data_IF_969604873285
#
_entry.id   IF_969604873285
#
_cell.length_a   1.000
_cell.length_b   1.000
_cell.length_c   1.000
_cell.angle_alpha   90.00
_cell.angle_beta   90.00
_cell.angle_gamma   90.00
#
_symmetry.space_group_name_H-M   'P 1'
#
loop_
_entity.id
_entity.type
_entity.pdbx_description
1 polymer ?
#
# COMPACT_ATOMS: atom_id res chain seq x y z
N UNK A 1 30.73 12.60 -2.41
CA UNK A 1 30.34 11.97 -3.22
C UNK A 1 29.93 13.03 -4.19
N UNK A 2 30.05 12.94 -4.87
CA UNK A 2 28.79 13.60 -6.50
C UNK A 2 27.24 12.61 -6.51
N UNK A 3 26.48 12.94 -6.13
CA UNK A 3 25.56 12.03 -6.68
C UNK A 3 25.38 12.08 -8.49
N UNK A 4 25.13 10.53 -8.12
CA UNK A 4 25.16 10.31 -10.08
C UNK A 4 23.65 11.37 -10.71
N UNK A 5 22.76 11.33 -10.06
CA UNK A 5 21.55 12.33 -10.28
C UNK A 5 21.12 13.25 -9.34
N UNK A 6 20.81 14.46 -9.99
CA UNK A 6 20.32 15.68 -9.56
C UNK A 6 19.34 15.41 -8.41
N UNK A 7 19.03 16.76 -8.03
CA UNK A 7 17.59 16.72 -7.15
C UNK A 7 16.57 16.88 -7.84
N UNK A 8 16.62 17.63 -9.33
CA UNK A 8 15.81 17.61 -10.49
C UNK A 8 15.49 16.11 -10.77
N UNK A 9 16.40 15.70 -11.43
CA UNK A 9 16.45 14.56 -12.04
C UNK A 9 15.59 13.27 -11.00
N UNK A 10 15.66 13.10 -9.81
CA UNK A 10 15.28 12.69 -8.72
C UNK A 10 13.74 12.91 -8.52
N UNK A 11 13.48 14.38 -8.15
CA UNK A 11 11.85 14.85 -8.24
C UNK A 11 11.15 14.26 -9.53
N UNK A 12 11.79 14.35 -10.62
CA UNK A 12 11.25 13.71 -12.12
C UNK A 12 10.77 12.53 -12.34
N UNK A 13 11.38 11.58 -11.49
CA UNK A 13 11.56 10.10 -11.30
C UNK A 13 9.82 10.11 -10.73
N UNK A 14 9.59 10.98 -9.65
CA UNK A 14 8.64 11.37 -8.57
C UNK A 14 7.37 11.18 -9.39
N UNK A 15 7.69 12.26 -9.97
CA UNK A 15 6.59 13.19 -10.96
C UNK A 15 6.62 12.41 -12.35
N UNK A 16 6.82 12.01 -12.66
CA UNK A 16 6.27 10.64 -13.92
C UNK A 16 5.76 9.49 -13.36
N UNK A 17 6.41 9.37 -12.00
CA UNK A 17 5.51 7.77 -12.09
C UNK A 17 4.10 8.17 -10.92
N UNK A 18 4.12 9.21 -10.32
CA UNK A 18 2.83 9.71 -10.09
C UNK A 18 1.92 10.49 -10.86
N UNK A 19 2.08 10.64 -11.97
CA UNK A 19 1.29 10.93 -13.45
C UNK A 19 0.69 9.82 -14.10
N UNK A 20 1.07 8.92 -13.71
CA UNK A 20 0.74 7.58 -14.41
C UNK A 20 -0.45 6.97 -13.53
N UNK A 21 -1.68 7.10 -13.96
CA UNK A 21 -2.70 6.99 -12.93
C UNK A 21 -3.00 5.01 -12.86
N UNK A 22 -2.15 4.40 -11.40
CA UNK A 22 -2.27 3.32 -11.03
C UNK A 22 -3.48 3.18 -10.10
N UNK A 23 -4.51 3.28 -9.95
CA UNK A 23 -5.56 3.26 -9.30
C UNK A 23 -6.33 1.90 -9.37
N UNK A 24 -5.59 1.31 -8.54
CA UNK A 24 -5.88 -0.08 -8.33
C UNK A 24 -5.58 -1.09 -9.45
N UNK A 25 -4.81 -0.27 -10.69
CA UNK A 25 -5.30 -1.21 -12.25
C UNK A 25 -3.72 -0.35 -12.84
N UNK A 26 -3.15 -0.79 -14.05
CA UNK A 26 -2.21 0.34 -15.20
C UNK A 26 -1.15 0.22 -13.93
N UNK A 27 -0.85 -0.58 -13.33
CA UNK A 27 1.00 -1.06 -12.40
C UNK A 27 1.91 -0.88 -14.12
N UNK A 28 1.76 -2.07 -14.76
CA UNK A 28 2.67 -2.40 -16.07
C UNK A 28 2.51 -1.11 -16.58
N UNK A 29 2.06 0.16 -16.73
CA UNK A 29 3.09 1.36 -17.13
C UNK A 29 3.98 1.37 -16.44
N UNK A 30 3.59 2.07 -15.18
CA UNK A 30 5.29 2.37 -13.99
C UNK A 30 6.57 0.78 -14.09
N UNK A 31 5.75 -0.56 -14.19
CA UNK A 31 6.71 -1.08 -14.43
C UNK A 31 7.80 -0.86 -15.50
N UNK A 32 7.01 -0.82 -16.58
CA UNK A 32 7.90 -0.28 -17.97
C UNK A 32 8.50 1.28 -17.87
N UNK A 33 7.82 2.25 -17.33
CA UNK A 33 8.78 3.12 -16.55
C UNK A 33 10.41 2.95 -16.34
N UNK A 34 10.38 1.90 -14.86
CA UNK A 34 11.40 1.54 -14.00
C UNK A 34 12.12 0.70 -15.08
N UNK A 35 11.70 -0.16 -15.89
CA UNK A 35 12.83 -0.94 -17.27
C UNK A 35 13.58 0.17 -17.84
N UNK A 36 12.78 1.18 -18.33
CA UNK A 36 13.64 1.70 -19.04
C UNK A 36 14.36 2.68 -18.47
N UNK A 37 14.24 3.45 -17.43
CA UNK A 37 14.97 3.83 -16.56
C UNK A 37 16.11 3.22 -16.15
N UNK A 38 16.26 2.20 -15.67
CA UNK A 38 17.15 1.18 -15.17
C UNK A 38 18.23 0.39 -16.36
N UNK A 39 17.25 0.45 -17.51
CA UNK A 39 18.49 -0.03 -18.98
C UNK A 39 19.08 1.41 -19.02
N UNK A 40 19.02 2.55 -18.94
CA UNK A 40 19.84 3.44 -19.28
C UNK A 40 21.49 3.57 -18.05
N UNK A 41 20.88 3.10 -17.00
CA UNK A 41 22.39 2.56 -16.12
C UNK A 41 22.69 0.96 -16.33
N UNK A 42 22.46 0.08 -17.46
CA UNK A 42 22.62 -1.08 -17.50
C UNK A 42 22.16 -2.09 -16.52
N UNK A 43 20.96 -1.48 -15.64
CA UNK A 43 20.46 -2.75 -14.47
C UNK A 43 19.50 -3.73 -15.45
N UNK A 44 19.56 -4.88 -15.04
CA UNK A 44 18.73 -5.50 -15.62
C UNK A 44 17.77 -5.60 -14.87
N UNK A 45 16.39 -5.77 -15.95
CA UNK A 45 14.96 -5.93 -15.18
C UNK A 45 14.30 -6.66 -15.69
N UNK A 46 13.00 -7.54 -15.06
CA UNK A 46 12.36 -7.92 -15.73
C UNK A 46 10.53 -7.82 -15.17
N UNK A 47 9.94 -7.63 -16.21
CA UNK A 47 8.87 -7.53 -15.89
C UNK A 47 7.75 -9.14 -15.86
N UNK A 48 7.14 -9.23 -15.00
CA UNK A 48 6.53 -10.09 -14.21
C UNK A 48 4.71 -9.81 -14.58
N UNK A 49 3.84 -10.50 -15.36
CA UNK A 49 3.10 -10.37 -15.43
C UNK A 49 1.96 -10.91 -14.65
N UNK A 50 0.75 -10.12 -14.18
CA UNK A 50 0.16 -10.66 -12.90
C UNK A 50 -0.87 -11.02 -13.29
N UNK A 51 -1.58 -9.99 -14.34
CA UNK A 51 -2.79 -9.65 -14.70
C UNK A 51 -2.83 -8.81 -15.86
N UNK A 52 -3.90 -8.40 -16.79
CA UNK A 52 -3.95 -7.45 -17.94
C UNK A 52 -3.99 -5.83 -17.55
N UNK A 53 -2.60 -6.07 -17.97
CA UNK A 53 -2.59 -3.77 -17.64
C UNK A 53 -1.75 -4.38 -16.00
N UNK A 54 -1.23 -4.98 -15.60
CA UNK A 54 -1.01 -5.31 -14.44
C UNK A 54 0.28 -6.01 -14.32
N UNK A 55 1.79 -5.52 -14.11
CA UNK A 55 2.58 -6.76 -13.51
C UNK A 55 3.80 -5.88 -12.52
N UNK A 56 4.49 -6.41 -11.65
CA UNK A 56 5.63 -6.77 -10.44
C UNK A 56 6.39 -6.36 -11.79
N UNK A 57 7.67 -5.71 -11.33
CA UNK A 57 9.06 -5.37 -11.47
C UNK A 57 10.03 -5.59 -10.89
N UNK A 58 11.14 -6.51 -10.87
CA UNK A 58 12.40 -7.27 -10.82
C UNK A 58 13.25 -6.75 -11.20
N UNK A 59 14.43 -5.96 -10.64
CA UNK A 59 15.30 -5.40 -10.88
C UNK A 59 16.63 -5.99 -9.77
N UNK A 60 18.31 -6.14 -11.00
CA UNK A 60 18.82 -6.81 -9.90
C UNK A 60 20.19 -6.24 -10.42
N UNK A 61 21.23 -6.04 -9.36
CA UNK A 61 22.34 -5.25 -9.09
C UNK A 61 23.27 -6.03 -8.04
N UNK A 62 24.26 -6.68 -8.91
CA UNK A 62 25.43 -7.93 -7.67
C UNK A 62 25.12 -9.29 -8.24
N UNK A 63 25.16 -10.00 -7.44
CA UNK A 63 25.32 -11.53 -7.82
C UNK A 63 25.74 -12.40 -6.90
N UNK A 64 25.88 -11.97 -5.45
CA UNK A 64 26.31 -13.06 -4.47
C UNK A 64 25.45 -12.54 -3.28
N UNK A 65 25.86 -13.68 -2.18
CA UNK A 65 25.07 -13.13 -0.99
C UNK A 65 25.96 -12.14 0.07
N UNK A 66 25.36 -11.27 0.84
CA UNK A 66 23.87 -11.55 1.05
C UNK A 66 22.87 -10.66 -0.09
N UNK A 67 21.91 -11.44 -0.16
CA UNK A 67 20.90 -10.79 -1.10
C UNK A 67 19.78 -9.71 0.10
N UNK A 68 19.94 -8.29 -0.68
CA UNK A 68 18.66 -7.36 0.40
C UNK A 68 17.84 -7.34 -0.66
N UNK A 69 16.72 -7.92 -0.44
CA UNK A 69 15.56 -7.40 -0.99
C UNK A 69 14.79 -5.51 -0.58
N UNK A 70 14.89 -4.79 -1.74
CA UNK A 70 14.00 -3.49 -1.71
C UNK A 70 12.91 -3.55 -2.30
N UNK A 71 11.26 -3.27 -1.38
CA UNK A 71 10.33 -3.06 -2.13
C UNK A 71 9.63 -1.97 -1.98
N UNK A 72 8.54 -2.09 -2.61
CA UNK A 72 7.30 -1.34 -2.83
C UNK A 72 6.31 -1.39 -3.54
N UNK A 73 5.09 -0.76 -3.79
CA UNK A 73 3.79 -0.66 -4.30
C UNK A 73 3.59 0.25 -5.25
N UNK A 74 3.20 -0.07 -6.49
CA UNK A 74 2.90 0.59 -7.39
C UNK A 74 1.85 1.05 -7.94
N UNK A 75 0.99 0.77 -7.33
CA UNK A 75 -1.02 1.08 -7.24
C UNK A 75 -1.17 1.83 -6.14
N UNK A 76 -2.20 2.88 -6.46
CA UNK A 76 -2.39 4.00 -5.25
C UNK A 76 -4.32 3.65 -5.20
N UNK A 77 -4.41 3.95 -4.01
CA UNK A 77 -6.25 3.82 -3.73
C UNK A 77 -6.83 5.52 -4.47
N UNK A 78 -8.06 5.60 -4.62
CA UNK A 78 -8.74 6.31 -5.57
C UNK A 78 -8.74 7.44 -4.86
N UNK A 79 -7.95 8.22 -5.72
CA UNK A 79 -7.88 10.15 -5.40
C UNK A 79 -9.53 10.75 -4.82
N UNK A 80 -10.81 10.04 -4.48
CA UNK A 80 -11.57 10.54 -4.38
C UNK A 80 -12.58 11.49 -4.87
N UNK A 81 -12.90 12.06 -4.47
CA UNK A 81 -13.63 13.70 -4.82
C UNK A 81 -12.71 14.55 -5.38
N UNK A 82 -12.52 14.95 -6.52
CA UNK A 82 -11.50 15.75 -7.23
C UNK A 82 -11.68 16.83 -6.66
N UNK A 83 -12.77 17.38 -6.60
CA UNK A 83 -12.95 18.97 -5.35
C UNK A 83 -12.69 19.28 -4.36
N UNK A 84 -11.78 18.45 -3.57
CA UNK A 84 -11.13 18.12 -1.90
C UNK A 84 -9.78 18.47 -2.25
N UNK A 85 -8.95 18.34 -3.54
CA UNK A 85 -7.83 18.29 -3.84
C UNK A 85 -7.34 19.93 -4.32
N UNK A 86 -6.58 20.35 -3.81
CA UNK A 86 -6.04 21.98 -3.50
C UNK A 86 -5.48 21.74 -5.03
N UNK A 87 -4.67 20.84 -5.39
CA UNK A 87 -3.82 20.71 -6.61
C UNK A 87 -4.20 19.38 -7.46
N UNK A 88 -4.06 18.93 -8.48
CA UNK A 88 -4.15 18.09 -9.55
C UNK A 88 -3.63 16.94 -8.20
N UNK A 89 -4.69 15.42 -8.26
CA UNK A 89 -3.84 14.60 -7.53
C UNK A 89 -3.18 14.28 -8.46
N UNK A 90 -2.57 13.84 -9.87
CA UNK A 90 -1.63 12.86 -10.68
C UNK A 90 -1.13 13.83 -11.36
N UNK A 91 -0.78 15.27 -10.87
CA UNK A 91 0.52 16.29 -11.03
C UNK A 91 1.12 16.15 -10.10
N UNK A 92 2.42 15.96 -10.19
CA UNK A 92 3.09 15.90 -8.91
C UNK A 92 3.50 17.98 -8.72
N UNK A 93 3.05 18.35 -7.76
CA UNK A 93 3.11 19.56 -7.40
C UNK A 93 3.52 20.23 -6.21
N UNK A 94 4.70 20.95 -6.59
CA UNK A 94 5.90 21.36 -5.22
C UNK A 94 5.13 22.88 -5.12
N UNK A 95 4.73 22.70 -3.38
CA UNK A 95 4.58 24.24 -2.88
C UNK A 95 5.12 24.21 -1.67
N UNK A 96 5.77 25.43 -0.91
CA UNK A 96 6.06 25.46 0.09
C UNK A 96 7.46 24.24 0.73
N UNK A 97 8.21 23.83 -0.15
CA UNK A 97 8.90 22.62 0.26
C UNK A 97 8.68 21.35 0.29
N UNK A 98 7.00 21.26 -0.12
CA UNK A 98 6.61 19.83 -0.22
C UNK A 98 6.21 19.38 -1.65
N UNK A 99 5.98 18.17 -1.81
CA UNK A 99 5.70 17.30 -2.46
C UNK A 99 4.13 16.88 -2.61
N UNK A 100 2.84 17.67 -3.27
CA UNK A 100 1.65 16.89 -3.28
C UNK A 100 1.25 15.99 -4.64
N UNK A 101 0.75 15.15 -4.40
CA UNK A 101 -0.05 13.98 -5.35
C UNK A 101 -0.60 12.66 -4.86
N UNK A 102 -1.40 12.02 -5.91
CA UNK A 102 -1.82 10.66 -5.27
C UNK A 102 -0.80 10.03 -5.36
N UNK A 103 -0.23 9.05 -4.38
CA UNK A 103 0.79 8.24 -4.03
C UNK A 103 2.63 8.99 -3.73
N UNK A 104 2.39 10.33 -3.65
CA UNK A 104 3.37 11.03 -3.46
C UNK A 104 3.66 10.84 -1.63
N UNK A 105 3.14 9.88 -0.99
CA UNK A 105 3.57 9.28 -0.27
C UNK A 105 3.64 8.09 0.42
N UNK A 106 2.38 7.85 -0.14
CA UNK A 106 1.94 6.29 0.08
C UNK A 106 1.84 5.34 -1.53
N UNK A 107 3.13 4.83 -2.24
CA UNK A 107 3.93 4.89 -1.48
C UNK A 107 5.47 5.17 -2.67
N UNK A 108 4.61 5.89 -4.18
CA UNK A 108 5.72 5.98 -4.60
C UNK A 108 6.78 7.00 -4.66
N UNK A 109 6.75 7.88 -3.45
CA UNK A 109 7.98 8.28 -3.01
C UNK A 109 8.99 7.39 -2.62
N UNK A 110 8.53 6.63 -1.66
CA UNK A 110 9.55 5.81 -1.15
C UNK A 110 9.58 4.43 -2.29
N UNK A 111 8.93 4.17 -3.15
CA UNK A 111 9.62 3.45 -4.51
C UNK A 111 10.54 4.12 -5.23
N UNK A 112 10.23 5.04 -5.57
CA UNK A 112 11.64 6.30 -6.64
C UNK A 112 12.83 6.44 -5.53
N UNK A 113 12.45 6.51 -4.25
CA UNK A 113 14.01 6.22 -3.53
C UNK A 113 14.53 5.09 -3.63
N UNK A 114 14.23 4.22 -3.59
CA UNK A 114 14.66 2.53 -3.61
C UNK A 114 14.89 3.02 -5.06
N UNK A 115 14.79 3.06 -6.34
CA UNK A 115 15.22 2.28 -7.57
C UNK A 115 15.80 3.88 -8.10
N UNK A 116 16.11 5.31 -7.39
CA UNK A 116 17.40 6.10 -6.92
C UNK A 116 18.93 5.36 -6.63
N UNK A 117 18.18 5.22 -4.97
CA UNK A 117 19.20 4.30 -4.41
C UNK A 117 19.83 3.38 -5.51
N UNK A 118 19.27 2.47 -5.65
CA UNK A 118 19.79 0.95 -6.60
C UNK A 118 20.48 1.77 -7.60
N UNK A 119 20.33 2.71 -8.62
CA UNK A 119 20.85 3.34 -9.60
C UNK A 119 22.23 3.65 -9.00
N UNK A 120 22.30 5.15 -8.04
CA UNK A 120 23.51 5.31 -7.33
C UNK A 120 24.67 4.08 -6.37
N UNK A 121 23.82 2.88 -6.20
CA UNK A 121 24.95 2.07 -5.63
C UNK A 121 25.33 1.55 -7.10
N UNK A 122 24.62 1.15 -7.71
CA UNK A 122 25.42 0.50 -9.21
C UNK A 122 26.60 1.59 -10.02
N UNK A 123 25.96 2.50 -10.41
CA UNK A 123 27.06 3.70 -10.67
C UNK A 123 27.99 4.13 -9.45
N UNK A 124 28.11 3.61 -8.45
CA UNK A 124 29.14 4.13 -7.89
C UNK A 124 30.03 3.04 -7.65
N UNK A 125 29.93 1.53 -8.57
CA UNK A 125 30.64 0.83 -7.85
C UNK A 125 31.56 -0.06 -7.12
N UNK A 126 30.51 0.26 -5.89
CA UNK A 126 30.89 -0.16 -4.21
C UNK A 126 30.31 -1.09 -3.98
N UNK A 127 29.31 -1.43 -4.59
CA UNK A 127 28.88 -2.91 -4.26
C UNK A 127 29.79 -4.61 -4.92
N UNK A 128 31.42 -4.10 -3.89
CA UNK A 128 32.27 -5.43 -4.13
C UNK A 128 31.89 -6.57 -4.14
N UNK A 129 30.57 -6.94 -2.86
CA UNK A 129 30.21 -8.21 -2.39
C UNK A 129 28.36 -7.82 -2.33
N UNK A 130 27.41 -8.84 -2.33
CA UNK A 130 26.20 -8.67 -2.23
C UNK A 130 25.47 -9.01 -3.08
N UNK A 131 24.10 -8.73 -3.11
CA UNK A 131 22.78 -8.49 -4.32
C UNK A 131 21.99 -7.72 -3.83
N UNK A 132 21.46 -6.72 -4.35
CA UNK A 132 20.10 -5.93 -3.88
C UNK A 132 19.09 -6.48 -5.03
N UNK A 133 18.16 -6.58 -4.54
CA UNK A 133 16.48 -7.24 -5.48
C UNK A 133 15.93 -5.96 -5.29
N UNK A 134 15.80 -5.11 -6.59
CA UNK A 134 14.45 -4.14 -6.59
C UNK A 134 13.12 -5.02 -7.03
N UNK A 135 12.17 -4.88 -5.85
CA UNK A 135 11.27 -5.29 -6.46
C UNK A 135 9.53 -4.13 -6.33
N UNK A 136 9.50 -4.02 -7.29
CA UNK A 136 8.23 -3.22 -7.46
C UNK A 136 6.79 -4.03 -7.51
N UNK A 137 5.81 -4.11 -6.60
CA UNK A 137 4.82 -4.71 -6.42
C UNK A 137 3.21 -4.48 -7.02
N UNK A 138 2.31 -4.95 -7.38
CA UNK A 138 0.68 -4.70 -7.57
C UNK A 138 -0.02 -4.94 -6.57
N UNK A 139 -0.91 -3.95 -6.66
CA UNK A 139 -2.34 -4.54 -5.81
C UNK A 139 -2.25 -4.82 -4.45
N UNK A 140 -1.61 -4.07 -3.89
CA UNK A 140 -0.84 -3.60 -2.26
C UNK A 140 -2.39 -3.27 -1.59
N UNK A 141 -2.68 -2.06 -2.02
CA UNK A 141 -4.16 -1.51 -1.21
C UNK A 141 -5.42 -2.50 -2.20
N UNK A 142 -5.29 -3.65 -2.52
CA UNK A 142 -6.37 -4.74 -2.44
C UNK A 142 -6.07 -5.72 -2.34
N UNK A 143 -6.00 -7.14 -3.23
CA UNK A 143 -5.66 -8.31 -3.20
C UNK A 143 -4.00 -8.61 -2.46
N UNK A 144 -3.13 -8.05 -2.85
CA UNK A 144 -1.48 -8.03 -2.48
C UNK A 144 -1.41 -9.02 -3.18
N UNK A 145 -2.10 -9.30 -4.88
CA UNK A 145 -1.75 -10.24 -5.69
C UNK A 145 -0.29 -10.43 -6.28
N UNK A 146 0.35 -8.68 -5.99
CA UNK A 146 2.01 -8.68 -6.81
C UNK A 146 2.71 -9.70 -5.96
N UNK A 147 2.65 -9.12 -4.43
CA UNK A 147 3.88 -9.70 -3.28
C UNK A 147 3.28 -11.38 -3.35
N UNK A 148 2.13 -12.24 -3.30
CA UNK A 148 1.66 -13.35 -3.50
C UNK A 148 2.78 -13.92 -4.43
N UNK A 149 2.51 -13.35 -5.84
CA UNK A 149 3.00 -13.99 -7.21
C UNK A 149 4.48 -13.82 -6.87
N UNK A 150 5.14 -12.72 -6.29
CA UNK A 150 6.55 -13.06 -6.30
C UNK A 150 6.90 -14.34 -4.95
N UNK A 151 6.18 -14.48 -4.21
CA UNK A 151 6.59 -15.47 -3.14
C UNK A 151 6.46 -16.75 -3.87
N UNK A 152 5.25 -17.06 -4.36
CA UNK A 152 4.84 -18.10 -5.05
C UNK A 152 5.64 -18.57 -6.25
N UNK A 153 6.13 -17.41 -6.84
CA UNK A 153 7.29 -18.14 -7.75
C UNK A 153 8.71 -17.93 -7.11
N UNK A 154 8.91 -17.96 -5.82
CA UNK A 154 10.21 -18.13 -5.48
C UNK A 154 11.07 -16.64 -5.24
N UNK A 155 10.46 -15.54 -5.96
CA UNK A 155 11.43 -14.35 -5.75
C UNK A 155 11.92 -14.00 -4.10
N UNK A 156 11.46 -14.65 -3.60
CA UNK A 156 12.07 -14.11 -2.14
C UNK A 156 12.82 -15.17 -1.45
N UNK A 157 12.82 -16.39 -1.86
CA UNK A 157 13.52 -17.40 -1.37
C UNK A 157 14.82 -17.41 -0.95
N UNK A 158 15.71 -16.80 -2.02
CA UNK A 158 17.16 -16.27 -1.82
C UNK A 158 17.66 -15.08 -0.42
N UNK A 159 16.32 -14.27 -0.48
CA UNK A 159 16.19 -13.29 0.57
C UNK A 159 16.82 -13.18 2.01
N UNK A 160 18.56 -12.56 2.62
CA UNK A 160 18.63 -12.51 3.51
C UNK A 160 17.75 -11.53 4.47
N UNK A 161 17.79 -10.21 3.85
CA UNK A 161 16.84 -9.54 4.25
C UNK A 161 16.02 -8.54 3.28
N UNK A 162 14.85 -8.18 3.89
CA UNK A 162 13.73 -7.31 3.01
C UNK A 162 13.63 -5.86 3.27
N UNK A 163 13.70 -4.99 2.99
CA UNK A 163 13.23 -3.49 3.27
C UNK A 163 12.40 -3.32 2.06
N UNK A 164 11.04 -2.53 3.02
CA UNK A 164 9.53 -2.17 2.85
C UNK A 164 10.14 -0.76 3.18
N UNK A 165 9.71 0.63 1.60
CA UNK A 165 9.47 1.61 1.57
C UNK A 165 8.71 2.43 1.87
N UNK A 166 7.68 2.08 2.64
CA UNK A 166 6.32 2.24 2.98
C UNK A 166 6.28 3.69 4.04
N UNK A 167 5.37 4.53 4.22
CA UNK A 167 5.54 5.16 4.75
C UNK A 167 5.52 5.30 6.76
N UNK A 168 6.32 4.78 7.18
CA UNK A 168 6.71 4.66 9.02
C UNK A 168 6.58 5.79 9.41
N UNK A 169 6.32 6.86 9.56
CA UNK A 169 7.01 7.79 9.88
C UNK A 169 8.79 7.56 10.58
N UNK A 170 9.66 8.17 11.01
CA UNK A 170 10.60 7.94 11.37
C UNK A 170 10.77 6.31 12.71
N UNK A 171 10.16 5.82 12.07
CA UNK A 171 10.19 4.38 12.90
C UNK A 171 10.49 3.18 11.84
N UNK A 172 11.23 1.88 12.36
CA UNK A 172 10.91 0.82 11.72
C UNK A 172 10.17 -0.30 11.85
N UNK A 173 8.96 -0.24 11.19
CA UNK A 173 7.85 -1.88 11.63
C UNK A 173 8.46 -2.80 10.89
N UNK A 174 8.30 -3.89 12.37
CA UNK A 174 8.53 -5.28 11.71
C UNK A 174 7.71 -6.18 11.67
N UNK A 175 6.58 -5.67 12.47
CA UNK A 175 5.22 -6.55 12.16
C UNK A 175 4.12 -5.86 12.01
N UNK A 176 2.97 -6.75 11.24
CA UNK A 176 1.65 -6.10 11.04
C UNK A 176 0.80 -7.36 11.64
N UNK A 177 -0.37 -6.38 11.67
CA UNK A 177 -1.89 -7.43 12.03
C UNK A 177 -1.86 -8.35 10.05
N UNK A 178 -2.77 -9.23 10.46
CA UNK A 178 -3.08 -9.90 9.47
C UNK A 178 -4.17 -9.12 8.82
N UNK A 179 -4.99 -8.99 7.37
CA UNK A 179 -6.15 -8.37 7.78
C UNK A 179 -7.27 -9.60 6.65
N UNK A 180 -8.35 -9.50 6.81
CA UNK A 180 -9.48 -10.21 6.20
C UNK A 180 -10.63 -9.27 5.10
N UNK A 181 -10.80 -9.29 3.84
CA UNK A 181 -12.19 -8.59 3.58
C UNK A 181 -13.22 -9.72 3.37
N UNK A 182 -14.42 -9.16 3.88
CA UNK A 182 -15.33 -9.67 3.58
C UNK A 182 -16.51 -9.09 2.51
N UNK A 183 -16.92 -9.96 1.44
CA UNK A 183 -18.01 -9.36 0.89
C UNK A 183 -19.28 -10.31 1.10
N UNK A 184 -20.48 -9.38 2.30
CA UNK A 184 -21.76 -9.86 2.50
C UNK A 184 -22.64 -9.28 1.32
N UNK A 185 -23.88 -10.37 0.65
CA UNK A 185 -24.35 -10.05 -0.59
C UNK A 185 -26.28 -10.73 0.22
N UNK A 186 -26.63 -9.85 0.29
CA UNK A 186 -28.54 -10.26 0.72
C UNK A 186 -29.13 -9.88 -0.79
N UNK A 187 -30.26 -11.07 -0.76
CA UNK A 187 -30.36 -11.35 -2.00
C UNK A 187 -32.10 -10.56 -1.71
N UNK A 188 -32.91 -10.17 -2.81
CA UNK A 188 -34.19 -9.73 -2.12
C UNK A 188 -35.01 -10.08 -3.53
N UNK A 189 -36.38 -9.61 -3.48
CA UNK A 189 -37.66 -9.57 -4.66
C UNK A 189 -38.08 -8.33 -4.84
N UNK A 190 -38.19 -7.78 -5.50
CA UNK A 190 -38.91 -6.49 -5.80
C UNK A 190 -40.30 -6.86 -5.93
N UNK A 191 -41.32 -5.97 -5.45
CA UNK A 191 -42.73 -5.84 -5.62
C UNK A 191 -42.94 -4.56 -5.42
N UNK A 192 -44.30 -4.53 -5.73
CA UNK A 192 -45.09 -2.51 -5.95
C UNK A 192 -45.48 -2.59 -4.24
N UNK A 193 -45.13 -0.95 -3.63
CA UNK A 193 -44.46 -0.48 -2.59
C UNK A 193 -45.78 -0.75 -1.73
N UNK A 194 -46.63 -0.64 -2.64
CA UNK A 194 -48.58 -0.71 -2.07
C UNK A 194 -48.72 -2.59 -1.52
N UNK A 195 -47.68 -3.60 -1.84
CA UNK A 195 -48.24 -4.92 -1.58
C UNK A 195 -46.66 -5.19 -1.24
N UNK A 196 -46.10 -5.02 -0.37
CA UNK A 196 -44.69 -5.37 0.26
C UNK A 196 -44.22 -6.80 0.58
N UNK A 197 -45.20 -7.36 0.76
CA UNK A 197 -45.43 -8.87 1.18
C UNK A 197 -45.26 -10.48 0.11
N UNK A 198 -45.45 -9.66 -1.24
CA UNK A 198 -45.34 -10.13 -2.49
C UNK A 198 -43.86 -10.25 -2.46
N UNK A 199 -43.20 -8.98 -2.13
CA UNK A 199 -41.60 -9.22 -2.26
C UNK A 199 -40.28 -9.69 -1.47
N UNK A 200 -39.69 -9.52 -1.11
CA UNK A 200 -38.31 -10.18 -0.49
C UNK A 200 -37.25 -8.37 0.09
N UNK A 201 -37.89 -7.97 1.20
CA UNK A 201 -36.55 -7.24 1.62
C UNK A 201 -35.39 -7.43 1.79
N UNK A 202 -34.09 -7.31 1.02
CA UNK A 202 -32.87 -7.71 1.13
C UNK A 202 -31.75 -6.32 2.04
N UNK A 203 -32.61 -5.31 2.32
CA UNK A 203 -31.84 -4.35 3.18
C UNK A 203 -32.17 -4.97 4.86
N UNK A 204 -32.78 -5.42 5.32
CA UNK A 204 -33.36 -5.50 6.15
C UNK A 204 -32.50 -6.39 7.10
N UNK A 205 -32.48 -7.87 6.35
CA UNK A 205 -31.52 -9.37 6.64
C UNK A 205 -29.74 -8.29 6.72
N UNK A 206 -29.44 -7.24 6.03
CA UNK A 206 -28.25 -7.42 5.91
C UNK A 206 -27.89 -6.51 7.23
N UNK A 207 -29.00 -5.23 7.34
CA UNK A 207 -28.77 -4.69 9.07
C UNK A 207 -28.54 -5.20 10.16
N UNK A 208 -29.69 -6.16 10.47
CA UNK A 208 -29.45 -7.74 10.94
C UNK A 208 -28.43 -8.07 11.21
N UNK A 209 -27.84 -8.57 10.13
CA UNK A 209 -26.21 -9.19 10.09
C UNK A 209 -25.09 -8.50 10.51
N UNK A 210 -25.49 -6.68 10.02
CA UNK A 210 -24.15 -5.77 10.57
C UNK A 210 -24.58 -5.79 11.69
N UNK A 211 -25.40 -5.47 12.72
CA UNK A 211 -25.92 -5.20 13.85
C UNK A 211 -25.33 -6.67 14.64
N UNK A 212 -25.70 -7.59 14.44
CA UNK A 212 -25.31 -8.95 14.83
C UNK A 212 -23.42 -9.20 15.20
N UNK A 213 -23.15 -9.01 13.63
CA UNK A 213 -21.65 -8.34 13.81
C UNK A 213 -20.62 -7.87 14.61
N UNK A 214 -21.16 -6.62 15.03
CA UNK A 214 -20.84 -5.97 15.70
C UNK A 214 -21.31 -6.19 17.22
N UNK A 215 -22.11 -6.42 17.56
CA UNK A 215 -22.30 -6.73 18.82
C UNK A 215 -21.43 -7.85 19.12
N UNK A 216 -21.08 -8.97 18.29
CA UNK A 216 -20.41 -10.47 18.72
C UNK A 216 -18.27 -9.96 18.83
N UNK A 217 -18.25 -8.80 17.75
CA UNK A 217 -16.97 -8.24 17.55
C UNK A 217 -16.78 -7.37 19.01
N UNK A 218 -17.77 -6.62 19.60
CA UNK A 218 -17.67 -6.03 21.06
C UNK A 218 -17.62 -7.19 22.05
N UNK A 219 -18.27 -8.42 21.92
CA UNK A 219 -17.74 -9.73 22.99
C UNK A 219 -16.27 -10.01 22.83
N UNK A 220 -15.72 -10.29 21.54
CA UNK A 220 -14.72 -10.87 21.18
C UNK A 220 -13.67 -9.86 21.61
N UNK A 221 -13.74 -8.53 21.35
CA UNK A 221 -12.50 -7.25 22.59
C UNK A 221 -12.88 -7.39 23.64
N UNK A 222 -13.56 -7.90 24.58
CA UNK A 222 -13.73 -8.19 25.56
C UNK A 222 -13.18 -9.43 26.16
N UNK A 223 -12.50 -10.14 24.85
CA UNK A 223 -12.28 -11.21 25.51
C UNK A 223 -10.55 -11.67 25.00
N UNK A 224 -10.10 -10.81 23.80
CA UNK A 224 -9.01 -10.91 23.14
C UNK A 224 -8.18 -10.53 23.76
N UNK A 225 -7.46 -10.30 24.58
CA UNK A 225 -5.87 -10.07 25.15
C UNK A 225 -4.71 -10.17 24.14
N UNK A 226 -4.85 -9.21 23.21
CA UNK A 226 -3.55 -9.40 22.26
C UNK A 226 -2.28 -9.37 22.97
N UNK A 227 -1.01 -9.68 22.69
CA UNK A 227 -0.24 -9.57 22.97
C UNK A 227 0.28 -8.20 23.36
N UNK A 228 1.21 -8.12 24.76
CA UNK A 228 1.45 -6.71 25.11
C UNK A 228 2.56 -6.03 24.36
N UNK A 229 2.60 -5.64 22.75
CA UNK A 229 3.00 -4.73 22.12
C UNK A 229 2.72 -3.44 22.94
N UNK A 230 3.82 -2.77 22.66
CA UNK A 230 4.05 -1.15 22.95
C UNK A 230 3.42 -0.42 21.74
N UNK A 231 2.27 0.11 21.87
CA UNK A 231 2.29 1.52 20.93
C UNK A 231 2.17 2.55 21.45
N UNK A 232 3.07 3.00 22.22
CA UNK A 232 3.28 4.43 23.18
C UNK A 232 4.08 5.11 22.42
N UNK A 233 4.73 4.74 21.66
CA UNK A 233 5.23 6.28 20.84
C UNK A 233 4.53 6.23 19.63
N UNK A 234 3.74 5.61 19.02
CA UNK A 234 3.07 5.65 17.58
C UNK A 234 1.74 6.77 18.09
N UNK A 235 1.26 6.11 19.07
CA UNK A 235 -0.06 7.40 19.92
C UNK A 235 0.79 8.71 20.13
N UNK A 236 1.72 8.18 20.90
CA UNK A 236 2.02 9.95 21.11
C UNK A 236 2.67 11.01 19.93
N UNK A 237 2.81 10.03 18.71
CA UNK A 237 2.86 10.85 17.90
C UNK A 237 1.68 11.51 16.88
N UNK A 238 0.34 10.26 16.99
CA UNK A 238 -1.14 10.49 16.70
C UNK A 238 -1.60 10.94 17.49
N UNK A 239 -1.46 11.91 18.91
CA UNK A 239 -1.79 12.69 19.95
C UNK A 239 -3.19 13.76 19.49
N UNK A 240 -2.05 14.44 18.63
CA UNK A 240 -3.13 15.65 17.93
C UNK A 240 -4.21 15.42 16.77
N UNK A 241 -4.36 13.68 16.44
CA UNK A 241 -5.34 13.36 15.33
C UNK A 241 -6.18 12.61 16.17
N UNK A 242 -5.67 12.74 17.36
CA UNK A 242 -7.50 11.41 18.54
C UNK A 242 -8.41 12.37 18.22
N UNK A 243 -9.24 11.85 18.30
CA UNK A 243 -10.96 12.46 18.72
C UNK A 243 -11.37 12.88 20.25
N UNK A 244 -11.40 13.70 20.59
CA UNK A 244 -11.43 13.99 21.92
C UNK A 244 -12.26 13.33 22.98
N UNK A 245 -12.99 12.26 22.29
CA UNK A 245 -13.76 10.94 23.21
C UNK A 245 -12.50 9.88 23.50
N UNK A 246 -11.34 9.74 23.00
CA UNK A 246 -10.38 8.82 22.90
C UNK A 246 -9.07 9.13 23.40
N UNK A 247 -9.29 8.41 25.08
CA UNK A 247 -7.32 8.80 25.68
C UNK A 247 -6.50 7.95 24.85
N UNK A 248 -5.33 8.59 25.49
CA UNK A 248 -4.46 7.59 24.70
C UNK A 248 -4.16 5.95 25.21
N UNK A 249 -4.48 5.60 26.63
CA UNK A 249 -4.98 4.42 27.20
C UNK A 249 -6.52 3.39 26.46
N UNK A 250 -7.28 4.47 25.83
CA UNK A 250 -7.78 3.66 24.73
C UNK A 250 -7.43 3.45 23.53
N UNK A 251 -7.07 4.41 22.95
CA UNK A 251 -6.30 4.23 21.56
C UNK A 251 -4.85 2.98 21.78
N UNK A 252 -4.68 2.67 22.82
CA UNK A 252 -3.55 1.78 22.98
C UNK A 252 -4.25 0.23 23.14
N UNK A 253 -5.22 0.42 23.38
CA UNK A 253 -6.28 -0.91 23.82
C UNK A 253 -6.90 -1.48 22.28
N UNK A 254 -7.04 -0.43 21.49
CA UNK A 254 -7.40 -0.48 19.94
C UNK A 254 -6.99 -0.91 19.15
N UNK A 255 -5.98 -0.31 19.36
CA UNK A 255 -4.68 -0.86 18.31
C UNK A 255 -3.98 -2.29 18.90
N UNK A 256 -4.23 -2.30 19.94
CA UNK A 256 -3.52 -3.88 20.27
C UNK A 256 -4.49 -5.14 19.66
N UNK A 257 -5.91 -4.40 19.89
CA UNK A 257 -6.90 -5.60 19.69
C UNK A 257 -7.42 -5.97 18.05
N UNK A 258 -8.05 -7.00 17.92
CA UNK A 258 -8.86 -7.11 16.80
C UNK A 258 -9.46 -5.82 16.33
N UNK A 259 -9.29 -5.04 14.78
CA UNK A 259 -10.30 -4.24 14.09
C UNK A 259 -11.31 -4.74 13.49
N UNK A 260 -12.61 -4.31 13.06
CA UNK A 260 -13.09 -4.41 12.21
C UNK A 260 -14.25 -3.36 11.66
N UNK A 261 -13.86 -3.03 10.59
CA UNK A 261 -14.56 -1.60 10.03
C UNK A 261 -15.86 -1.99 9.05
N UNK A 262 -17.00 -1.98 9.22
CA UNK A 262 -17.76 -1.79 8.04
C UNK A 262 -17.32 -0.75 6.78
N UNK A 263 -16.81 -0.77 5.77
CA UNK A 263 -16.60 0.04 4.46
C UNK A 263 -17.56 0.47 3.74
N UNK A 264 -18.41 -0.30 3.50
CA UNK A 264 -18.64 0.02 1.86
C UNK A 264 -20.58 -0.90 2.45
N UNK A 265 -21.19 -0.16 2.17
CA UNK A 265 -22.46 -0.66 1.82
C UNK A 265 -23.54 -0.28 0.66
N UNK A 266 -23.86 -0.51 -0.27
CA UNK A 266 -24.50 -0.72 -1.06
C UNK A 266 -26.20 -1.59 -1.10
N UNK A 267 -27.13 -0.84 -1.71
CA UNK A 267 -28.46 -1.23 -2.02
C UNK A 267 -29.33 -0.41 -3.07
N UNK A 268 -29.99 -1.42 -3.24
CA UNK A 268 -30.67 -0.75 -4.09
C UNK A 268 -31.70 -1.97 -5.19
#
# INVERSE_FOLDING_TARGET
MMSVLSNEERVEILSDIVSIKTVNSNELEVAQYFERLFSQYGIRSYIDIVADGRANLIATVGSSHPVIGISGHMDVVSEGNHDDWTYDPFTLTEDQGYLYGRGAADMKSGLAALAIALIEIKESGKLTQGTIKFMATVGEEMEQSGSQQLFEKGYADDLDALLIAEPSFPSLVYAHKGSMDFRIKSKGRASHSSIPFLGQNAIKPLLEFIQNINQEYEKIMQTVKGESLDFSNMINKLENQLPNHITKEKAQELIQGLVMTNSIVQGG
#
